data_IF_070573655792
#
_entry.id   IF_070573655792
#
_cell.length_a   1.000
_cell.length_b   1.000
_cell.length_c   1.000
_cell.angle_alpha   90.00
_cell.angle_beta   90.00
_cell.angle_gamma   90.00
#
_symmetry.space_group_name_H-M   'P 1'
#
loop_
_entity.id
_entity.type
_entity.pdbx_description
1 polymer ?
#
# COMPACT_ATOMS: atom_id res chain seq x y z
N UNK A 1 0.88 25.18 2.27
CA UNK A 1 0.09 23.95 1.35
C UNK A 1 1.37 22.98 1.44
N UNK A 2 0.68 22.08 2.94
CA UNK A 2 2.20 21.05 3.17
C UNK A 2 1.59 19.79 2.76
N UNK A 3 2.12 19.49 1.85
CA UNK A 3 2.41 18.27 0.52
C UNK A 3 2.49 16.75 1.76
N UNK A 4 1.32 16.45 1.25
CA UNK A 4 0.86 14.97 2.17
C UNK A 4 1.40 13.53 1.09
N UNK A 5 2.26 14.55 0.26
CA UNK A 5 2.71 13.24 -0.59
C UNK A 5 4.15 13.23 0.10
N UNK A 6 4.87 13.79 0.78
CA UNK A 6 6.14 13.55 1.61
C UNK A 6 6.21 12.85 2.73
N UNK A 7 4.96 12.40 3.14
CA UNK A 7 4.94 12.05 5.01
C UNK A 7 4.90 10.69 4.94
N UNK A 8 5.31 10.04 6.23
CA UNK A 8 4.73 8.68 6.14
C UNK A 8 3.52 8.33 6.03
N UNK A 9 2.97 7.39 5.81
CA UNK A 9 1.00 7.27 6.09
C UNK A 9 0.34 7.30 7.91
N UNK A 10 0.11 8.65 8.27
CA UNK A 10 -0.48 8.20 9.41
C UNK A 10 -1.30 7.13 10.32
N UNK A 11 -1.04 6.57 11.19
CA UNK A 11 -2.28 5.70 11.85
C UNK A 11 -2.64 5.22 10.97
N UNK A 12 -3.08 3.92 10.32
CA UNK A 12 -4.11 3.32 9.82
C UNK A 12 -3.90 3.69 8.50
N UNK A 13 -2.91 4.31 7.38
CA UNK A 13 -3.01 4.60 6.05
C UNK A 13 -2.17 3.82 5.42
N UNK A 14 -2.55 2.94 4.58
CA UNK A 14 -2.12 2.45 3.13
C UNK A 14 -1.29 4.13 2.18
N UNK A 15 0.31 3.40 1.73
CA UNK A 15 0.29 4.48 0.80
C UNK A 15 1.27 3.46 -0.72
N UNK A 16 0.95 3.62 -2.02
CA UNK A 16 1.24 3.78 -2.51
C UNK A 16 2.41 4.66 -2.91
N UNK A 17 3.63 4.38 -2.62
CA UNK A 17 4.81 5.18 -3.65
C UNK A 17 5.45 5.08 -5.14
N UNK A 18 4.73 6.16 -6.44
CA UNK A 18 5.78 5.65 -7.50
C UNK A 18 6.31 7.25 -7.52
N UNK A 19 7.04 7.27 -7.69
CA UNK A 19 8.24 8.07 -7.91
C UNK A 19 7.72 9.55 -8.27
N UNK A 20 7.19 10.13 -7.01
CA UNK A 20 6.60 11.67 -6.90
C UNK A 20 4.96 11.83 -7.12
N UNK A 21 4.46 10.35 -7.47
CA UNK A 21 2.63 10.01 -7.81
C UNK A 21 2.56 9.65 -6.54
N UNK A 22 2.54 9.80 -5.33
CA UNK A 22 2.76 8.97 -3.85
C UNK A 22 1.23 9.46 -3.84
N UNK A 23 0.48 7.96 -3.30
CA UNK A 23 -1.36 7.83 -3.12
C UNK A 23 -1.25 7.31 -1.81
N UNK A 24 -2.10 8.34 -0.70
CA UNK A 24 -2.36 7.25 0.43
C UNK A 24 -4.39 6.57 0.25
N UNK A 25 -4.49 5.66 1.15
CA UNK A 25 -5.32 4.99 1.23
C UNK A 25 -6.10 4.32 2.55
N UNK A 26 -7.24 4.54 3.06
CA UNK A 26 -7.68 4.09 4.19
C UNK A 26 -8.06 2.72 4.30
N UNK A 27 -8.45 1.46 3.12
CA UNK A 27 -8.44 0.69 2.98
C UNK A 27 -7.68 -0.10 2.21
N UNK A 28 -7.52 -1.36 2.22
CA UNK A 28 -6.92 -2.44 1.78
C UNK A 28 -7.06 -3.03 0.28
N UNK A 29 -8.73 -2.97 -0.11
CA UNK A 29 -9.68 -3.01 -0.96
C UNK A 29 -9.55 -1.92 -2.32
N UNK A 30 -9.71 -0.48 -1.54
CA UNK A 30 -9.49 0.45 -2.61
C UNK A 30 -7.92 0.28 -2.83
N UNK A 31 -7.17 0.17 -2.09
CA UNK A 31 -5.62 -0.08 -2.30
C UNK A 31 -4.84 -0.97 -3.44
N UNK A 32 -6.56 -1.96 -3.64
CA UNK A 32 -5.84 -3.36 -4.41
C UNK A 32 -6.58 -3.04 -5.58
N UNK A 33 -7.90 -2.19 -5.60
CA UNK A 33 -8.37 -1.85 -6.91
C UNK A 33 -8.27 -0.60 -7.79
N UNK A 34 -7.02 0.03 -6.77
CA UNK A 34 -6.27 1.06 -7.82
C UNK A 34 -5.14 -0.06 -8.05
N UNK A 35 -4.35 -0.51 -7.71
CA UNK A 35 -3.24 -1.04 -7.95
C UNK A 35 -3.21 -2.30 -9.63
N UNK A 36 -4.52 -2.88 -9.35
CA UNK A 36 -5.08 -3.42 -10.43
C UNK A 36 -5.63 -2.46 -11.46
N UNK A 37 -6.01 -1.59 -11.26
CA UNK A 37 -6.57 -0.68 -12.67
C UNK A 37 -5.21 0.44 -13.21
N UNK A 38 -4.71 1.02 -12.57
CA UNK A 38 -4.04 1.67 -12.67
C UNK A 38 -2.73 1.65 -12.26
N UNK A 39 -1.77 0.94 -12.30
CA UNK A 39 -0.97 0.31 -12.05
C UNK A 39 -0.25 -0.65 -12.99
N UNK A 40 -1.26 -1.35 -13.98
CA UNK A 40 -0.33 -2.17 -14.55
C UNK A 40 0.75 -2.31 -15.57
N UNK A 41 1.22 -3.05 -15.16
CA UNK A 41 2.74 -3.17 -15.67
C UNK A 41 3.76 -2.47 -15.48
N UNK A 42 3.59 -1.67 -14.02
CA UNK A 42 4.53 -1.16 -13.21
C UNK A 42 4.96 -1.78 -12.16
N UNK A 43 6.07 -1.40 -11.45
CA UNK A 43 6.49 -1.56 -10.18
C UNK A 43 6.41 -0.44 -9.30
N UNK A 44 5.49 -0.25 -7.99
CA UNK A 44 5.42 -0.18 -6.83
C UNK A 44 5.76 -0.51 -5.62
N UNK A 45 5.59 0.98 -4.81
CA UNK A 45 6.07 0.73 -3.09
C UNK A 45 5.13 0.55 -2.78
N UNK A 46 4.68 -0.71 -1.88
CA UNK A 46 3.53 -0.29 -0.66
C UNK A 46 4.20 -0.03 0.63
N UNK A 47 3.64 1.10 1.29
CA UNK A 47 3.97 1.67 2.51
C UNK A 47 2.79 1.39 4.04
N UNK A 48 3.07 0.67 4.99
CA UNK A 48 1.96 0.66 5.91
C UNK A 48 2.44 0.73 7.36
N UNK A 49 1.57 1.53 7.81
CA UNK A 49 2.25 1.23 9.68
C UNK A 49 1.83 -0.14 9.92
N UNK A 50 3.47 -0.96 10.74
CA UNK A 50 2.55 -1.77 11.92
C UNK A 50 1.79 -1.76 13.17
N UNK A 51 1.35 -2.37 13.62
CA UNK A 51 0.98 -2.59 15.05
C UNK A 51 2.31 -1.69 15.95
N UNK A 52 3.23 -2.44 15.46
CA UNK A 52 4.81 -2.05 16.65
C UNK A 52 5.13 -0.38 16.15
N UNK A 53 4.51 0.22 15.49
CA UNK A 53 4.89 1.51 14.96
C UNK A 53 5.88 1.67 14.08
N UNK A 54 6.58 0.74 13.65
CA UNK A 54 7.35 0.38 12.13
C UNK A 54 6.70 0.48 10.88
N UNK A 55 6.86 1.09 9.85
CA UNK A 55 6.59 1.60 8.46
C UNK A 55 7.06 -0.13 7.92
N UNK A 56 6.23 -0.96 7.13
CA UNK A 56 6.39 -1.92 6.31
C UNK A 56 6.53 -1.66 4.87
N UNK A 57 7.33 -2.10 4.21
CA UNK A 57 7.51 -1.65 2.67
C UNK A 57 7.36 -2.59 1.72
N UNK A 58 6.97 -3.07 1.08
CA UNK A 58 6.99 -4.04 -0.12
C UNK A 58 7.03 -3.59 -1.21
N UNK A 59 8.13 -4.22 -2.32
CA UNK A 59 8.10 -3.88 -3.61
C UNK A 59 7.26 -4.91 -4.26
N UNK A 60 6.01 -4.23 -4.92
CA UNK A 60 5.38 -5.06 -5.50
C UNK A 60 5.17 -4.57 -7.35
N UNK A 61 5.10 -5.81 -7.73
CA UNK A 61 5.39 -5.76 -9.80
C UNK A 61 3.79 -6.12 -10.06
N UNK A 62 2.96 -5.25 -10.56
CA UNK A 62 1.39 -5.40 -11.33
C UNK A 62 1.41 -5.36 -12.94
N UNK A 63 1.07 -7.16 -13.13
CA UNK A 63 1.29 -7.39 -14.17
C UNK A 63 0.32 -6.92 -15.13
N UNK A 64 0.27 -7.32 -16.47
CA UNK A 64 -0.82 -6.69 -17.90
C UNK A 64 -2.04 -7.05 -17.63
N UNK A 65 -2.13 -7.95 -16.47
CA UNK A 65 -3.69 -8.29 -16.16
C UNK A 65 -4.22 -7.53 -14.68
N UNK A 66 -3.30 -7.20 -13.97
CA UNK A 66 -3.42 -6.13 -13.20
C UNK A 66 -2.98 -7.19 -11.61
N UNK A 67 -3.08 -8.19 -11.95
CA UNK A 67 -2.63 -9.03 -11.00
C UNK A 67 -1.10 -8.35 -9.78
N UNK A 68 -1.31 -8.58 -8.79
CA UNK A 68 -0.26 -7.72 -7.94
C UNK A 68 0.72 -8.74 -6.96
N UNK A 69 2.25 -8.81 -7.52
CA UNK A 69 2.72 -10.04 -6.63
C UNK A 69 4.08 -9.33 -6.28
N UNK A 70 5.00 -9.92 -5.15
CA UNK A 70 5.80 -9.78 -5.07
C UNK A 70 7.08 -9.68 -6.31
N UNK A 71 8.16 -8.65 -6.19
CA UNK A 71 9.17 -8.35 -7.31
C UNK A 71 10.27 -9.06 -6.77
N UNK A 72 10.52 -9.86 -5.78
CA UNK A 72 11.70 -10.70 -5.30
C UNK A 72 10.98 -11.66 -5.13
N UNK A 73 11.95 -12.76 -5.67
CA UNK A 73 12.23 -14.28 -5.27
C UNK A 73 11.28 -15.08 -6.46
N UNK A 74 9.97 -15.73 -5.94
CA UNK A 74 8.92 -16.11 -6.40
C UNK A 74 7.75 -15.52 -7.26
N UNK A 75 7.94 -14.30 -6.85
CA UNK A 75 6.67 -13.44 -7.55
C UNK A 75 5.29 -13.50 -7.49
N UNK A 76 5.36 -14.22 -6.47
CA UNK A 76 3.93 -14.72 -5.58
C UNK A 76 2.70 -13.78 -5.63
N UNK A 77 1.74 -14.22 -5.19
CA UNK A 77 0.52 -13.32 -5.57
C UNK A 77 0.49 -12.45 -3.70
N UNK A 78 0.96 -11.25 -3.92
CA UNK A 78 0.50 -10.31 -2.53
C UNK A 78 -1.07 -10.76 -1.61
N UNK A 79 -0.50 -11.66 -0.59
CA UNK A 79 -1.20 -11.42 0.34
C UNK A 79 -2.21 -10.28 1.11
N UNK A 80 -3.15 -9.75 0.64
CA UNK A 80 -3.65 -8.38 0.88
C UNK A 80 -4.29 -8.80 2.25
N UNK A 81 -4.93 -9.83 2.51
CA UNK A 81 -5.55 -10.36 4.05
C UNK A 81 -4.52 -10.86 4.87
N UNK A 82 -3.11 -10.34 5.00
CA UNK A 82 -2.08 -10.85 5.75
C UNK A 82 -2.14 -8.84 6.27
N UNK A 83 -1.57 -7.93 5.20
CA UNK A 83 -1.22 -6.84 5.44
C UNK A 83 -2.36 -6.55 6.17
N UNK A 84 -3.82 -6.64 5.65
CA UNK A 84 -5.16 -5.89 6.95
C UNK A 84 -4.86 -6.52 8.19
N UNK A 85 -4.62 -7.43 8.71
CA UNK A 85 -3.77 -8.26 9.81
C UNK A 85 -3.37 -7.62 10.38
N UNK A 86 -1.90 -7.41 9.99
CA UNK A 86 -0.73 -6.83 10.69
C UNK A 86 -0.63 -4.91 11.26
N UNK A 87 -1.58 -4.48 9.86
CA UNK A 87 -1.40 -3.06 9.74
C UNK A 87 -2.13 -2.87 11.21
N UNK A 88 -1.50 -1.57 11.81
CA UNK A 88 -2.00 -0.89 12.45
C UNK A 88 -3.20 0.29 12.08
N UNK A 89 -4.36 -0.02 12.57
CA UNK A 89 -5.69 0.59 11.91
C UNK A 89 -5.40 1.80 12.29
N UNK A 90 -6.53 2.85 12.29
CA UNK A 90 -6.58 4.27 12.51
C UNK A 90 -7.67 3.87 13.62
N UNK A 91 -7.30 4.67 14.69
CA UNK A 91 -8.91 4.83 15.63
C UNK A 91 -9.66 5.52 14.90
N UNK A 92 -10.57 4.75 14.81
CA UNK A 92 -11.92 5.58 14.69
C UNK A 92 -12.61 6.42 16.00
N UNK A 93 -11.88 7.70 16.47
CA UNK A 93 -12.50 8.41 17.16
C UNK A 93 -14.24 8.96 16.73
N UNK A 94 -14.95 8.30 17.13
CA UNK A 94 -16.43 8.92 16.59
C UNK A 94 -16.44 10.03 18.13
N UNK A 95 -16.57 11.63 17.37
CA UNK A 95 -16.74 12.49 18.43
C UNK A 95 -17.67 12.76 17.98
#
# INVERSE_FOLDING_TARGET
MSDIATRSPGPGYLKIKDFGCDKLFQSVDELKGVLSEQYKGKHVTIVYPLKSGIHRMLLVSINAEGCVNETYGQQRPIDFAAINAERQLAEVVLV
#
